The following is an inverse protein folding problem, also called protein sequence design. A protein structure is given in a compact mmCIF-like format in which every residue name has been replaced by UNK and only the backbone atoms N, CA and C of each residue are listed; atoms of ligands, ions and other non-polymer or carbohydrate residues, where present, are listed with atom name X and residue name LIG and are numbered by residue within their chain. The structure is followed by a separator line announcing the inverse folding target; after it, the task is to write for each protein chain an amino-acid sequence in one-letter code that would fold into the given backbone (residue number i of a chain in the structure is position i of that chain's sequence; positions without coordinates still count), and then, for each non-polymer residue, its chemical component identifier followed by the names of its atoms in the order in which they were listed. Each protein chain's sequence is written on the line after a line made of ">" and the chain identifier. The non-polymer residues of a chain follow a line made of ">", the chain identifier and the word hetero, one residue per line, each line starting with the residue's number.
data_IF_914217041966
#
_entry.id   IF_914217041966
#
_cell.length_a   1.000
_cell.length_b   1.000
_cell.length_c   1.000
_cell.angle_alpha   90.00
_cell.angle_beta   90.00
_cell.angle_gamma   90.00
#
_symmetry.space_group_name_H-M   'P 1'
#
loop_
_entity.id
_entity.type
_entity.pdbx_description
1 polymer ?
#
# COMPACT_ATOMS: atom_id res chain seq x y z
N UNK A 1 -9.99 4.79 -10.51
CA UNK A 1 -9.06 5.51 -9.84
C UNK A 1 -8.93 4.99 -8.38
N UNK A 2 -7.97 4.48 -7.94
CA UNK A 2 -7.71 4.35 -6.80
C UNK A 2 -7.87 5.26 -5.35
N UNK A 3 -8.32 5.18 -5.03
CA UNK A 3 -8.38 6.36 -4.02
C UNK A 3 -7.66 6.04 -2.21
N UNK A 4 -6.46 6.55 -1.80
CA UNK A 4 -5.68 6.56 -0.58
C UNK A 4 -6.10 7.57 -0.07
N UNK A 5 -5.49 7.77 1.26
CA UNK A 5 -5.72 8.82 2.38
C UNK A 5 -4.82 9.73 1.97
N UNK A 6 -4.12 10.81 1.74
CA UNK A 6 -3.06 11.94 1.63
C UNK A 6 -1.95 11.44 2.38
N UNK A 7 -1.97 11.59 3.69
CA UNK A 7 -1.13 11.13 4.89
C UNK A 7 -1.89 11.13 5.76
N UNK A 8 -0.73 9.61 6.31
CA UNK A 8 -0.90 9.62 7.88
C UNK A 8 0.32 9.61 9.04
N UNK A 9 0.13 9.98 10.02
CA UNK A 9 1.39 9.74 11.37
C UNK A 9 0.76 8.71 12.30
N UNK A 10 2.02 8.40 12.99
CA UNK A 10 1.88 7.45 14.09
C UNK A 10 3.20 7.13 14.49
N UNK A 11 3.19 7.01 16.01
CA UNK A 11 4.50 7.34 16.90
C UNK A 11 5.00 5.83 16.57
N UNK A 12 6.36 5.83 16.96
CA UNK A 12 7.12 4.28 16.88
C UNK A 12 6.77 3.42 17.61
N UNK A 13 6.67 2.48 17.08
CA UNK A 13 6.07 0.70 17.93
C UNK A 13 4.48 0.67 17.70
N UNK A 14 3.84 1.86 16.68
CA UNK A 14 2.65 1.85 16.39
C UNK A 14 1.83 1.07 15.45
N UNK A 15 1.11 0.43 15.03
CA UNK A 15 0.72 -0.26 13.63
C UNK A 15 -0.13 1.10 12.95
N UNK A 16 0.18 0.98 12.04
CA UNK A 16 -0.25 1.54 10.86
C UNK A 16 -1.35 0.66 9.84
N UNK A 17 -2.28 1.53 9.58
CA UNK A 17 -3.39 0.81 8.31
C UNK A 17 -3.84 1.84 7.10
N UNK A 18 -2.84 1.49 6.07
CA UNK A 18 -3.75 2.37 4.74
C UNK A 18 -4.33 1.82 3.93
N UNK A 19 -5.18 2.58 3.05
CA UNK A 19 -6.42 2.06 2.63
C UNK A 19 -6.43 2.28 1.32
N UNK A 20 -6.74 1.22 0.36
CA UNK A 20 -7.00 1.97 -0.67
C UNK A 20 -7.90 1.13 -1.47
N UNK A 21 -8.79 2.25 -2.10
CA UNK A 21 -10.46 1.21 -2.38
C UNK A 21 -10.76 1.96 -3.99
N UNK A 22 -10.72 0.82 -4.97
CA UNK A 22 -11.34 0.69 -6.27
C UNK A 22 -12.45 1.55 -6.23
N UNK A 23 -12.60 2.46 -7.29
CA UNK A 23 -14.22 2.93 -7.31
C UNK A 23 -14.99 1.55 -8.02
N UNK A 24 -14.61 1.01 -8.75
CA UNK A 24 -15.55 -0.01 -9.03
C UNK A 24 -15.54 -1.16 -8.87
N UNK A 25 -16.17 -1.68 -7.98
CA UNK A 25 -15.85 -3.14 -7.22
C UNK A 25 -16.60 -4.22 -8.50
N UNK A 26 -17.46 -4.11 -9.38
CA UNK A 26 -17.33 -4.97 -10.25
C UNK A 26 -16.60 -5.77 -10.96
N UNK A 27 -15.27 -5.63 -10.56
CA UNK A 27 -14.38 -6.14 -11.12
C UNK A 27 -13.56 -7.42 -10.07
N UNK A 28 -14.28 -7.77 -8.96
CA UNK A 28 -13.91 -8.12 -8.17
C UNK A 28 -13.16 -9.52 -8.52
N UNK A 29 -13.06 -10.12 -9.51
CA UNK A 29 -12.40 -11.28 -9.75
C UNK A 29 -11.47 -11.09 -10.43
N UNK A 30 -10.91 -9.47 -11.49
CA UNK A 30 -10.04 -9.46 -12.21
C UNK A 30 -9.02 -8.40 -11.41
N UNK A 31 -8.79 -8.22 -10.29
CA UNK A 31 -7.85 -7.30 -9.33
C UNK A 31 -6.78 -8.10 -8.62
N UNK A 32 -5.96 -7.83 -9.05
CA UNK A 32 -4.85 -8.03 -8.25
C UNK A 32 -4.31 -6.36 -7.41
N UNK A 33 -3.90 -6.52 -5.99
CA UNK A 33 -3.42 -4.90 -5.46
C UNK A 33 -1.90 -5.30 -5.17
N UNK A 34 -1.11 -3.96 -5.36
CA UNK A 34 0.38 -4.36 -4.77
C UNK A 34 0.16 -3.12 -3.69
N UNK A 35 1.21 -2.45 -2.64
CA UNK A 35 1.67 -1.61 -2.41
C UNK A 35 3.23 -1.34 -2.65
N UNK A 36 3.70 -0.49 -3.00
CA UNK A 36 5.20 0.23 -3.24
C UNK A 36 5.37 0.97 -2.18
N UNK A 37 6.79 1.62 -1.66
CA UNK A 37 7.59 2.66 -0.80
C UNK A 37 8.04 3.07 -1.73
N UNK A 38 8.44 4.18 -1.89
CA UNK A 38 9.03 5.41 -2.29
C UNK A 38 9.34 6.45 -1.34
N UNK A 39 10.69 6.04 -0.75
CA UNK A 39 11.36 7.01 0.60
C UNK A 39 11.69 8.08 0.43
N UNK A 40 12.35 8.40 -1.47
CA UNK A 40 12.15 9.81 -1.46
C UNK A 40 11.76 10.21 -2.88
N UNK A 41 11.92 11.53 -3.30
CA UNK A 41 11.10 11.79 -4.34
C UNK A 41 12.24 11.51 -5.80
N UNK A 42 11.69 10.49 -6.86
CA UNK A 42 12.48 10.42 -7.80
C UNK A 42 13.62 9.39 -7.74
N UNK A 43 13.41 8.48 -6.12
CA UNK A 43 13.70 7.12 -6.06
C UNK A 43 12.90 6.25 -6.76
N UNK A 44 13.63 5.14 -6.99
CA UNK A 44 12.71 3.89 -7.15
C UNK A 44 12.19 3.21 -6.18
N UNK A 45 10.68 3.18 -6.29
CA UNK A 45 9.18 2.57 -5.72
C UNK A 45 10.16 0.88 -5.49
N UNK A 46 9.65 0.88 -4.25
CA UNK A 46 10.50 -1.20 -3.81
C UNK A 46 8.90 -1.77 -3.63
N UNK A 47 8.65 -2.83 -3.97
CA UNK A 47 7.43 -3.28 -4.04
C UNK A 47 7.57 -4.22 -2.31
N UNK A 48 6.57 -3.73 -1.93
CA UNK A 48 6.06 -4.36 -0.54
C UNK A 48 5.12 -5.48 -0.36
N UNK A 49 4.23 -5.27 -1.45
CA UNK A 49 3.20 -6.44 -1.48
C UNK A 49 2.69 -6.98 -2.93
N UNK A 50 2.34 -7.76 -3.08
CA UNK A 50 1.49 -8.69 -4.76
C UNK A 50 0.92 -9.19 -4.81
N UNK A 51 -0.12 -9.58 -5.14
CA UNK A 51 -1.20 -10.31 -5.26
C UNK A 51 -1.78 -9.94 -4.22
N UNK A 52 -2.50 -8.99 -3.90
CA UNK A 52 -3.20 -8.76 -2.52
C UNK A 52 -2.57 -8.93 -1.23
N UNK A 53 -2.23 -9.90 -1.34
CA UNK A 53 -1.41 -10.42 -0.30
C UNK A 53 0.14 -10.84 -0.15
N UNK A 54 0.56 -10.75 -0.97
CA UNK A 54 2.59 -11.95 -0.64
C UNK A 54 3.33 -10.88 -0.81
N UNK A 55 4.26 -11.10 -0.05
CA UNK A 55 5.03 -10.27 0.38
C UNK A 55 6.88 -10.77 -0.19
N UNK A 56 7.68 -10.06 -1.32
CA UNK A 56 8.89 -10.18 -1.27
C UNK A 56 9.69 -11.19 -0.10
N UNK A 57 10.46 -12.17 -0.73
CA UNK A 57 11.41 -12.68 0.72
C UNK A 57 12.15 -11.67 1.48
N UNK A 58 12.54 -10.39 0.86
CA UNK A 58 13.59 -9.63 1.75
C UNK A 58 12.61 -8.57 2.25
N UNK A 59 11.33 -8.11 2.29
CA UNK A 59 10.40 -7.41 2.67
C UNK A 59 10.28 -7.73 4.25
N UNK A 60 10.07 -7.37 5.53
CA UNK A 60 10.00 -7.67 6.43
C UNK A 60 8.71 -8.38 7.02
N UNK A 61 8.24 -9.12 7.66
CA UNK A 61 7.30 -10.02 7.92
C UNK A 61 6.03 -8.81 8.61
N UNK A 62 6.10 -7.60 9.02
CA UNK A 62 5.57 -6.39 9.73
C UNK A 62 4.93 -5.65 8.84
N UNK A 63 5.37 -5.79 7.33
CA UNK A 63 4.29 -5.51 6.21
C UNK A 63 3.26 -6.65 5.91
N UNK A 64 1.79 -6.18 5.72
CA UNK A 64 1.44 -7.16 5.35
C UNK A 64 0.21 -6.04 4.65
N UNK A 65 -0.25 -7.15 3.58
CA UNK A 65 -1.28 -6.95 2.67
C UNK A 65 -2.39 -7.62 2.74
N UNK A 66 -4.07 -6.53 2.75
CA UNK A 66 -5.49 -7.74 2.88
C UNK A 66 -6.07 -7.29 2.28
N UNK A 67 -6.63 -8.26 1.47
CA UNK A 67 -8.22 -7.56 0.28
C UNK A 67 -9.10 -7.89 0.91
N UNK A 68 -10.62 -6.70 0.97
CA UNK A 68 -11.82 -7.52 1.52
C UNK A 68 -12.74 -6.68 0.49
N UNK A 69 -13.27 -7.34 -0.50
CA UNK A 69 -14.15 -6.37 -1.73
C UNK A 69 -13.32 -5.73 -2.17
N UNK A 70 -13.15 -4.77 -2.70
CA UNK A 70 -12.39 -3.71 -3.58
C UNK A 70 -11.72 -2.40 -2.89
N UNK A 71 -11.31 -2.91 -1.29
CA UNK A 71 -10.71 -2.22 -0.80
C UNK A 71 -9.35 -3.16 0.18
N UNK A 72 -8.03 -2.87 -0.12
CA UNK A 72 -7.01 -3.46 -0.27
C UNK A 72 -6.24 -2.58 1.14
N UNK A 73 -5.80 -3.44 2.29
CA UNK A 73 -5.12 -2.40 3.40
C UNK A 73 -3.73 -2.74 3.36
N UNK A 74 -2.73 -2.10 3.63
CA UNK A 74 -1.19 -2.40 3.91
C UNK A 74 -1.59 -1.79 5.44
N UNK A 75 -0.78 -2.87 6.31
CA UNK A 75 -0.84 -3.09 7.49
C UNK A 75 1.04 -2.73 7.82
N UNK A 76 0.97 -1.86 8.87
CA UNK A 76 2.39 -1.77 8.89
C UNK A 76 2.58 -2.04 10.57
N UNK A 77 3.30 -3.04 11.30
CA UNK A 77 3.33 -3.27 12.52
C UNK A 77 4.68 -2.87 12.99
N UNK A 78 4.31 -2.24 14.20
CA UNK A 78 5.78 -1.89 14.86
C UNK A 78 6.45 -0.82 14.31
N UNK A 79 5.88 0.27 13.71
CA UNK A 79 6.44 1.36 12.87
C UNK A 79 7.19 1.91 13.53
N UNK A 80 8.52 2.13 12.06
CA UNK A 80 9.81 2.91 12.63
C UNK A 80 10.17 4.19 11.76
N UNK A 81 11.14 4.92 12.61
CA UNK A 81 11.21 6.07 11.76
C UNK A 81 11.84 5.81 10.26
N UNK A 82 12.34 4.70 10.19
CA UNK A 82 13.00 4.75 8.65
C UNK A 82 11.83 4.19 7.97
N UNK A 83 10.92 3.83 8.51
CA UNK A 83 9.31 3.27 7.71
C UNK A 83 8.86 4.53 6.67
N UNK A 84 9.22 6.05 7.15
CA UNK A 84 9.05 6.90 6.68
C UNK A 84 8.75 6.77 5.33
N UNK A 85 7.68 6.87 4.43
CA UNK A 85 7.93 7.07 2.71
C UNK A 85 6.39 7.61 2.32
N UNK A 86 6.31 7.72 1.00
CA UNK A 86 5.35 7.91 -0.08
C UNK A 86 4.68 5.87 -0.20
N UNK A 87 3.42 5.60 0.19
CA UNK A 87 3.10 4.84 0.10
C UNK A 87 2.26 4.18 -1.12
N UNK A 88 2.16 3.90 -2.36
CA UNK A 88 1.17 3.77 -3.36
C UNK A 88 0.78 2.57 -3.09
N UNK A 89 -0.33 2.56 -3.87
CA UNK A 89 -1.48 1.09 -4.03
C UNK A 89 -1.58 1.31 -5.39
N UNK A 90 -1.41 0.00 -6.26
CA UNK A 90 -1.49 -0.02 -7.29
C UNK A 90 -2.52 -1.22 -7.64
N UNK A 91 -3.36 -1.13 -8.89
CA UNK A 91 -4.39 -2.52 -9.22
C UNK A 91 -4.24 -2.79 -10.44
N UNK A 92 -4.53 -3.76 -11.17
CA UNK A 92 -4.40 -4.18 -12.63
C UNK A 92 -5.84 -5.18 -12.69
N UNK A 93 -6.33 -5.12 -13.91
CA UNK A 93 -7.36 -5.98 -14.58
C UNK A 93 -7.32 -6.24 -16.00
N UNK A 94 -8.16 -6.31 -16.30
CA UNK A 94 -7.98 -6.45 -18.03
C UNK A 94 -8.12 -5.10 -19.04
N UNK A 95 -8.61 -4.20 -18.50
CA UNK A 95 -8.08 -2.91 -19.20
C UNK A 95 -7.26 -1.69 -18.42
N UNK A 96 -5.91 -2.56 -17.97
CA UNK A 96 -4.95 -1.91 -17.25
C UNK A 96 -4.52 -1.88 -16.15
N UNK A 97 -3.30 -0.60 -15.97
CA UNK A 97 -3.29 -0.64 -14.76
C UNK A 97 -3.56 0.44 -14.02
N UNK A 98 -3.60 0.82 -12.75
CA UNK A 98 -4.17 2.21 -11.80
C UNK A 98 -3.20 2.11 -10.65
N UNK A 99 -3.22 3.52 -10.47
CA UNK A 99 -2.50 3.65 -9.14
C UNK A 99 -2.79 4.58 -8.44
N UNK A 100 -3.03 4.42 -6.95
CA UNK A 100 -3.12 5.77 -6.06
C UNK A 100 -2.34 6.92 -6.09
N UNK A 101 -2.51 7.72 -5.30
CA UNK A 101 -2.30 9.43 -5.38
C UNK A 101 -0.78 9.74 -4.60
N UNK A 102 -0.85 8.36 -3.75
CA UNK A 102 0.42 8.01 -2.68
C UNK A 102 0.09 8.52 -0.96
N UNK A 103 0.45 7.96 -0.24
CA UNK A 103 0.38 7.97 1.35
C UNK A 103 1.48 8.51 1.82
N UNK A 104 1.47 9.57 2.24
CA UNK A 104 2.69 10.04 3.16
C UNK A 104 2.59 9.85 4.51
N UNK A 105 3.54 8.63 4.82
CA UNK A 105 3.69 8.64 6.43
C UNK A 105 4.69 9.19 7.22
N UNK A 106 4.14 9.44 8.39
CA UNK A 106 5.54 10.42 8.89
C UNK A 106 5.27 9.94 10.44
N UNK A 107 6.50 9.15 10.99
CA UNK A 107 6.44 8.79 12.29
C UNK A 107 7.11 10.08 13.19
N UNK A 108 5.96 10.05 13.95
CA UNK A 108 6.47 11.12 15.28
C UNK A 108 7.55 11.22 15.97
#
# INVERSE_FOLDING_TARGET
>A
ALTQPASVSANPGETVKITCSGSDSSYAGSYYYGWYQQKAPGSAPVTLIYYNNKRPSDIPSRFSGSLSGSTNTLTITGVRADDEAVYFCGSADNSGAAFGAGTTLTVL
#
